data_IF_016828338207
#
_entry.id   IF_016828338207
#
_cell.length_a   1.000
_cell.length_b   1.000
_cell.length_c   1.000
_cell.angle_alpha   90.00
_cell.angle_beta   90.00
_cell.angle_gamma   90.00
#
_symmetry.space_group_name_H-M   'P 1'
#
loop_
_entity.id
_entity.type
_entity.pdbx_description
1 polymer ?
#
# COMPACT_ATOMS: atom_id res chain seq x y z
N UNK A 1 35.54 16.50 24.11
CA UNK A 1 35.02 15.05 23.41
C UNK A 1 36.49 14.58 22.15
N UNK A 2 36.67 13.43 22.29
CA UNK A 2 37.90 12.87 21.87
C UNK A 2 37.13 12.05 20.56
N UNK A 3 38.16 11.92 19.39
CA UNK A 3 38.11 11.59 18.29
C UNK A 3 37.49 10.58 18.23
N UNK A 4 37.50 9.20 19.31
CA UNK A 4 37.00 8.13 18.92
C UNK A 4 35.32 8.41 19.27
N UNK A 5 34.83 9.14 20.15
CA UNK A 5 33.46 9.43 20.32
C UNK A 5 32.89 10.42 19.51
N UNK A 6 33.82 10.81 18.81
CA UNK A 6 33.00 11.66 17.85
C UNK A 6 32.69 10.80 16.26
N UNK A 7 33.88 9.77 15.87
CA UNK A 7 33.50 8.56 14.97
C UNK A 7 32.35 8.16 15.63
N UNK A 8 31.98 7.46 16.92
CA UNK A 8 31.72 6.58 17.61
C UNK A 8 29.90 7.45 16.67
N UNK A 9 29.99 8.95 17.17
CA UNK A 9 28.50 9.66 16.92
C UNK A 9 28.33 9.69 15.72
N UNK A 10 29.16 9.66 14.59
CA UNK A 10 29.26 9.93 13.52
C UNK A 10 28.68 8.77 12.55
N UNK A 11 29.30 7.23 12.78
CA UNK A 11 28.52 6.18 12.60
C UNK A 11 27.52 6.17 12.80
N UNK A 12 26.70 6.02 14.28
CA UNK A 12 25.53 5.86 14.69
C UNK A 12 24.80 7.05 13.41
N UNK A 13 25.33 7.98 13.41
CA UNK A 13 24.23 9.00 13.19
C UNK A 13 24.31 8.50 11.15
N UNK A 14 25.15 8.31 10.66
CA UNK A 14 24.70 7.60 8.85
C UNK A 14 24.00 6.67 9.24
N UNK A 15 23.99 5.39 10.23
CA UNK A 15 23.25 4.54 10.55
C UNK A 15 21.77 5.01 10.36
N UNK A 16 21.78 6.34 11.45
CA UNK A 16 20.17 6.08 11.61
C UNK A 16 19.14 6.83 10.55
N UNK A 17 20.64 8.02 9.48
CA UNK A 17 20.32 8.45 8.04
C UNK A 17 19.95 7.08 7.30
N UNK A 18 20.37 6.30 6.93
CA UNK A 18 20.21 5.20 6.04
C UNK A 18 19.00 4.63 6.78
N UNK A 19 18.65 4.18 7.58
CA UNK A 19 17.19 3.72 8.26
C UNK A 19 16.26 4.52 7.81
N UNK A 20 16.69 6.14 8.32
CA UNK A 20 15.58 6.57 8.01
C UNK A 20 14.82 6.66 6.42
N UNK A 21 15.64 6.93 5.38
CA UNK A 21 15.72 6.49 4.17
C UNK A 21 14.92 5.20 3.79
N UNK A 22 15.73 4.31 4.38
CA UNK A 22 14.92 3.09 4.16
C UNK A 22 13.26 2.70 4.58
N UNK A 23 13.41 3.17 5.99
CA UNK A 23 11.67 3.59 6.38
C UNK A 23 10.87 4.16 5.58
N UNK A 24 11.49 5.26 5.19
CA UNK A 24 10.98 6.03 4.00
C UNK A 24 10.18 5.86 3.05
N UNK A 25 10.95 4.66 2.47
CA UNK A 25 11.23 4.45 1.30
C UNK A 25 10.13 3.18 1.52
N UNK A 26 10.02 1.95 2.68
CA UNK A 26 8.76 1.36 3.07
C UNK A 26 7.47 2.13 3.17
N UNK A 27 7.21 3.29 3.84
CA UNK A 27 6.38 4.04 3.85
C UNK A 27 5.67 4.14 2.41
N UNK A 28 6.50 4.91 1.58
CA UNK A 28 6.00 5.27 0.21
C UNK A 28 5.92 3.76 -0.34
N UNK A 29 6.12 2.81 -0.19
CA UNK A 29 5.73 1.32 -0.93
C UNK A 29 4.48 0.95 -0.32
N UNK A 30 4.06 0.95 0.91
CA UNK A 30 2.84 0.77 1.68
C UNK A 30 1.81 2.01 1.31
N UNK A 31 2.40 3.32 1.20
CA UNK A 31 0.69 3.86 1.08
C UNK A 31 0.60 3.94 -0.21
N UNK A 32 1.17 3.38 -1.55
CA UNK A 32 1.21 3.07 -3.27
C UNK A 32 0.38 1.98 -3.01
N UNK A 33 0.41 0.74 -2.31
CA UNK A 33 -0.28 -0.55 -2.10
C UNK A 33 -1.55 0.23 -1.76
N UNK A 34 -1.66 0.58 -0.51
CA UNK A 34 -2.96 0.84 0.28
C UNK A 34 -3.71 1.73 -0.98
N UNK A 35 -2.99 2.53 -1.29
CA UNK A 35 -3.94 3.63 -2.45
C UNK A 35 -4.17 2.42 -3.95
N UNK A 36 -3.51 1.24 -4.18
CA UNK A 36 -4.01 0.67 -5.04
C UNK A 36 -5.09 -0.26 -4.81
N UNK A 37 -5.32 -0.65 -3.41
CA UNK A 37 -6.41 -1.54 -2.91
C UNK A 37 -7.59 -0.78 -2.45
N UNK A 38 -7.27 0.51 -2.32
CA UNK A 38 -8.57 1.29 -2.57
C UNK A 38 -9.38 1.33 -3.56
N UNK A 39 -8.66 1.58 -4.49
CA UNK A 39 -9.21 1.75 -6.07
C UNK A 39 -9.82 0.59 -6.61
N UNK A 40 -9.25 -0.66 -6.07
CA UNK A 40 -10.27 -1.77 -6.52
C UNK A 40 -11.01 -2.24 -5.47
N UNK A 41 -11.13 -1.90 -4.27
CA UNK A 41 -12.17 -2.10 -3.58
C UNK A 41 -13.48 -1.20 -4.16
N UNK A 42 -12.85 -0.08 -4.24
CA UNK A 42 -14.10 1.31 -4.90
C UNK A 42 -14.56 0.66 -6.09
N UNK A 43 -13.76 -0.17 -7.13
CA UNK A 43 -14.33 -0.37 -8.28
C UNK A 43 -15.04 -1.82 -7.83
N UNK A 44 -15.15 -2.51 -6.62
CA UNK A 44 -15.85 -3.50 -6.70
C UNK A 44 -16.89 -3.27 -6.29
N UNK A 45 -16.93 -2.11 -5.24
CA UNK A 45 -18.37 -1.65 -4.66
C UNK A 45 -19.18 -1.14 -5.47
N UNK A 46 -18.28 -0.66 -6.63
CA UNK A 46 -19.67 0.13 -8.29
C UNK A 46 -19.88 -1.33 -8.83
N UNK A 47 -19.54 -1.82 -9.03
CA UNK A 47 -19.83 -3.45 -9.58
C UNK A 47 -21.38 -3.58 -9.12
N UNK A 48 -20.92 -3.87 -7.68
CA UNK A 48 -21.80 -4.37 -6.90
C UNK A 48 -23.57 -2.90 -6.69
N UNK A 49 -22.75 -1.85 -6.73
CA UNK A 49 -24.13 -1.35 -6.52
C UNK A 49 -24.71 -0.86 -7.97
N UNK A 50 -23.68 -1.20 -8.95
CA UNK A 50 -24.42 -0.86 -10.33
C UNK A 50 -25.35 -1.78 -10.65
N UNK A 51 -25.27 -3.21 -10.38
CA UNK A 51 -26.01 -4.21 -10.97
C UNK A 51 -25.55 -5.63 -10.59
N UNK A 52 -24.40 -5.87 -10.23
CA UNK A 52 -23.85 -7.04 -10.21
C UNK A 52 -24.56 -7.56 -8.82
N UNK A 53 -24.90 -6.94 -7.96
CA UNK A 53 -25.70 -7.36 -6.64
C UNK A 53 -26.91 -8.23 -7.13
N UNK A 54 -27.46 -7.91 -8.54
CA UNK A 54 -28.46 -8.21 -8.24
C UNK A 54 -28.30 -9.37 -8.89
N UNK A 55 -27.58 -9.48 -9.55
CA UNK A 55 -27.01 -11.20 -9.80
C UNK A 55 -26.53 -11.94 -8.66
N UNK A 56 -26.43 -11.44 -8.07
CA UNK A 56 -25.43 -11.76 -6.96
C UNK A 56 -25.14 -13.03 -7.22
N UNK A 57 -25.68 -13.19 -7.79
CA UNK A 57 -25.77 -13.81 -7.90
C UNK A 57 -25.04 -13.82 -8.07
N UNK A 58 -24.35 -13.96 -7.82
CA UNK A 58 -24.08 -14.08 -8.24
C UNK A 58 -23.17 -14.56 -8.05
N UNK A 59 -23.08 -14.96 -7.87
CA UNK A 59 -22.63 -15.03 -7.94
C UNK A 59 -21.67 -15.23 -8.87
N UNK A 60 -21.66 -15.69 -8.60
CA UNK A 60 -20.92 -15.39 -9.61
C UNK A 60 -20.44 -15.30 -10.53
N UNK A 61 -20.41 -14.64 -10.39
CA UNK A 61 -19.98 -14.52 -10.90
C UNK A 61 -19.42 -13.85 -11.23
N UNK A 62 -19.51 -13.99 -11.82
CA UNK A 62 -18.62 -13.70 -12.92
C UNK A 62 -18.82 -13.80 -13.57
N UNK A 63 -18.99 -13.83 -14.28
CA UNK A 63 -19.52 -14.04 -14.85
C UNK A 63 -20.45 -13.83 -15.80
N UNK A 64 -20.88 -13.79 -15.36
CA UNK A 64 -21.64 -13.22 -16.28
C UNK A 64 -21.61 -12.31 -16.69
N UNK A 65 -21.79 -11.86 -17.44
CA UNK A 65 -21.65 -11.28 -17.89
C UNK A 65 -22.48 -10.27 -17.80
N UNK A 66 -22.23 -9.88 -18.06
CA UNK A 66 -22.44 -8.63 -18.04
C UNK A 66 -23.14 -8.38 -18.57
N UNK A 67 -23.58 -8.10 -18.83
CA UNK A 67 -24.69 -8.07 -18.87
C UNK A 67 -24.87 -6.98 -18.07
N UNK A 68 -24.53 -7.40 -17.73
CA UNK A 68 -24.78 -6.58 -17.36
C UNK A 68 -24.44 -6.10 -17.71
#
# INVERSE_FOLDING_TARGET
>A
MNSNAIEALETKLAFLERASVELGDEVYRQRKEIDELRARLASLLSRIDSGAGASADASTAEERPPHY
#
